data_IF_035074752772
#
_entry.id   IF_035074752772
#
_cell.length_a   1.000
_cell.length_b   1.000
_cell.length_c   1.000
_cell.angle_alpha   90.00
_cell.angle_beta   90.00
_cell.angle_gamma   90.00
#
_symmetry.space_group_name_H-M   'P 1'
#
loop_
_entity.id
_entity.type
_entity.pdbx_description
1 polymer ?
#
# COMPACT_ATOMS: atom_id res chain seq x y z
N UNK A 1 15.59 -49.91 13.35
CA UNK A 1 16.35 -50.93 12.17
C UNK A 1 17.03 -49.83 11.07
N UNK A 2 17.86 -50.23 10.47
CA UNK A 2 19.09 -48.95 9.24
C UNK A 2 17.98 -49.58 8.02
N UNK A 3 17.56 -48.51 6.79
CA UNK A 3 18.35 -48.70 5.72
C UNK A 3 17.74 -47.42 4.51
N UNK A 4 18.42 -46.67 3.99
CA UNK A 4 19.83 -46.67 3.32
C UNK A 4 20.07 -45.20 2.50
N UNK A 5 21.17 -44.61 2.59
CA UNK A 5 21.42 -43.28 1.86
C UNK A 5 21.30 -44.06 0.22
N UNK A 6 21.06 -42.82 -0.48
CA UNK A 6 22.13 -43.23 -2.14
C UNK A 6 22.07 -41.42 -2.42
N UNK A 7 23.35 -40.68 -2.18
CA UNK A 7 24.13 -39.94 -2.58
C UNK A 7 24.31 -40.49 -4.27
N UNK A 8 23.79 -39.50 -5.41
CA UNK A 8 24.73 -39.69 -7.08
C UNK A 8 24.82 -38.36 -7.86
N UNK A 9 25.92 -37.95 -7.72
CA UNK A 9 26.80 -36.29 -8.03
C UNK A 9 26.78 -37.12 -9.76
N UNK A 10 26.05 -35.77 -10.28
CA UNK A 10 26.60 -35.94 -11.60
C UNK A 10 26.34 -34.11 -12.18
N UNK A 11 28.05 -33.72 -12.59
CA UNK A 11 28.95 -32.84 -12.64
C UNK A 11 29.03 -32.94 -14.63
N UNK A 12 28.91 -31.44 -15.01
CA UNK A 12 29.93 -30.82 -16.23
C UNK A 12 28.91 -31.33 -17.36
N UNK A 13 28.37 -30.34 -18.21
CA UNK A 13 29.39 -29.77 -19.20
C UNK A 13 28.98 -28.04 -19.48
N UNK A 14 29.78 -27.29 -20.51
CA UNK A 14 30.22 -26.49 -20.52
C UNK A 14 29.92 -26.46 -21.91
N UNK A 15 29.39 -25.49 -22.30
CA UNK A 15 29.62 -25.48 -24.06
C UNK A 15 29.79 -23.84 -24.02
N UNK A 16 31.01 -23.43 -24.64
CA UNK A 16 31.30 -22.07 -25.20
C UNK A 16 31.40 -22.16 -26.53
N UNK A 17 30.45 -21.51 -27.23
CA UNK A 17 31.05 -21.69 -28.77
C UNK A 17 31.52 -20.34 -29.07
N UNK A 18 32.51 -20.24 -29.87
CA UNK A 18 33.13 -18.63 -30.05
C UNK A 18 32.35 -18.45 -31.44
N UNK A 19 32.30 -17.00 -31.68
CA UNK A 19 31.64 -16.60 -32.93
C UNK A 19 32.28 -15.17 -33.27
N UNK A 20 33.62 -14.64 -33.72
CA UNK A 20 34.00 -14.44 -34.46
C UNK A 20 33.64 -12.61 -34.98
N UNK A 21 34.93 -12.25 -34.52
CA UNK A 21 35.04 -10.72 -34.76
C UNK A 21 35.77 -10.74 -36.61
N UNK A 22 35.32 -9.76 -37.39
CA UNK A 22 36.23 -8.91 -38.44
C UNK A 22 35.85 -7.72 -38.65
N UNK A 23 37.07 -7.25 -38.64
CA UNK A 23 37.74 -5.74 -38.98
C UNK A 23 37.65 -5.61 -40.31
N UNK A 24 36.98 -4.54 -41.22
CA UNK A 24 37.55 -3.48 -41.11
C UNK A 24 36.96 -2.28 -42.47
N UNK A 25 36.71 -1.34 -42.23
CA UNK A 25 37.16 0.12 -42.77
C UNK A 25 35.99 1.41 -42.38
N UNK A 26 36.91 2.21 -42.01
CA UNK A 26 36.57 3.59 -41.96
C UNK A 26 35.63 4.16 -42.84
N UNK A 27 34.93 5.28 -41.79
CA UNK A 27 34.62 6.54 -42.45
C UNK A 27 34.35 7.22 -40.87
N UNK A 28 34.76 8.68 -41.07
CA UNK A 28 35.55 9.36 -40.01
C UNK A 28 33.89 10.67 -40.31
N UNK A 29 33.05 11.26 -39.78
CA UNK A 29 32.61 12.35 -39.02
C UNK A 29 31.92 12.47 -37.62
N UNK A 30 32.45 13.00 -37.18
CA UNK A 30 31.93 14.47 -36.83
C UNK A 30 30.80 14.71 -35.55
N UNK A 31 30.44 13.95 -34.59
CA UNK A 31 29.89 14.78 -33.72
C UNK A 31 30.01 14.22 -31.95
N UNK A 32 30.85 15.61 -31.33
CA UNK A 32 31.12 15.34 -30.47
C UNK A 32 29.79 15.97 -29.62
N UNK A 33 29.63 15.61 -28.33
CA UNK A 33 28.48 16.13 -27.18
C UNK A 33 27.13 16.05 -26.96
N UNK A 34 26.75 14.78 -26.32
CA UNK A 34 25.45 14.74 -25.82
C UNK A 34 25.50 14.46 -24.68
N UNK A 35 25.96 15.28 -23.33
CA UNK A 35 25.80 15.10 -22.43
C UNK A 35 24.57 15.64 -21.56
N UNK A 36 23.37 14.91 -21.45
CA UNK A 36 22.36 15.44 -20.65
C UNK A 36 21.62 14.21 -20.86
N UNK A 37 21.59 13.75 -19.96
CA UNK A 37 20.59 12.32 -19.20
C UNK A 37 21.78 11.81 -17.83
N UNK A 38 21.60 12.61 -17.20
CA UNK A 38 21.05 12.05 -15.48
C UNK A 38 20.19 11.77 -15.76
N UNK A 39 20.07 10.70 -15.89
CA UNK A 39 18.81 10.02 -15.47
C UNK A 39 18.56 9.81 -14.27
N UNK A 40 18.14 10.11 -12.97
CA UNK A 40 18.45 10.03 -11.64
C UNK A 40 17.34 7.97 -11.38
N UNK A 41 18.10 7.48 -11.75
CA UNK A 41 17.78 6.16 -11.27
C UNK A 41 18.02 5.93 -9.90
N UNK A 42 17.18 5.71 -9.53
CA UNK A 42 16.59 4.59 -8.44
C UNK A 42 16.12 4.95 -7.14
N UNK A 43 15.24 6.06 -6.94
CA UNK A 43 14.35 6.08 -5.69
C UNK A 43 13.42 4.85 -6.19
N UNK A 44 13.47 3.69 -5.66
CA UNK A 44 11.96 2.87 -5.54
C UNK A 44 10.92 3.13 -5.19
N UNK A 45 10.24 3.88 -6.02
CA UNK A 45 8.64 3.94 -5.87
C UNK A 45 8.27 3.08 -4.88
N UNK A 46 8.20 3.49 -3.46
CA UNK A 46 6.99 2.97 -2.35
C UNK A 46 6.31 2.37 -3.30
N UNK A 47 5.85 0.69 -3.56
CA UNK A 47 5.21 0.08 -4.12
C UNK A 47 3.45 0.31 -3.71
N UNK A 48 3.48 0.81 -2.24
CA UNK A 48 2.34 1.60 -1.54
C UNK A 48 1.43 2.64 -2.01
N UNK A 49 0.45 3.34 -1.45
CA UNK A 49 -0.10 4.65 -1.71
C UNK A 49 0.32 5.19 -0.71
N UNK A 50 0.24 4.88 0.25
CA UNK A 50 0.72 5.44 1.68
C UNK A 50 2.13 5.62 1.61
N UNK A 51 2.66 5.63 3.17
CA UNK A 51 3.58 5.45 4.04
C UNK A 51 3.84 4.09 4.17
N UNK A 52 3.14 3.14 4.81
CA UNK A 52 2.92 1.34 4.07
C UNK A 52 2.13 1.23 3.73
N UNK A 53 1.72 -0.04 3.88
CA UNK A 53 0.68 -0.94 3.17
C UNK A 53 -1.11 -0.20 4.31
N UNK A 54 -1.77 0.93 3.25
CA UNK A 54 -2.58 1.36 3.66
C UNK A 54 -4.29 1.37 2.68
N UNK A 55 -5.03 2.52 2.73
CA UNK A 55 -6.27 2.97 2.08
C UNK A 55 -5.96 2.62 0.77
N UNK A 56 -6.64 1.81 -0.30
CA UNK A 56 -6.36 1.67 -1.67
C UNK A 56 -4.81 0.62 -1.74
N UNK A 57 -4.33 0.08 -0.76
CA UNK A 57 -3.35 -0.84 -1.49
C UNK A 57 -3.92 -2.12 -0.96
N UNK A 58 -3.29 -3.02 -2.42
CA UNK A 58 -3.79 -4.70 -1.93
C UNK A 58 -3.62 -5.24 -1.04
N UNK A 59 -4.78 -6.87 -0.75
CA UNK A 59 -4.22 -7.32 0.22
C UNK A 59 -3.19 -8.35 0.42
N UNK A 60 -2.34 -8.35 -0.73
CA UNK A 60 -0.82 -9.13 -0.44
C UNK A 60 -0.04 -7.66 -0.31
N UNK A 61 -0.04 -6.67 -0.41
CA UNK A 61 0.26 -5.78 0.22
C UNK A 61 0.45 -5.31 2.06
N UNK A 62 -0.93 -5.33 2.24
CA UNK A 62 -1.18 -5.41 3.98
C UNK A 62 -0.49 -6.82 4.42
N UNK A 63 -0.60 -8.13 3.87
CA UNK A 63 0.02 -9.02 3.90
C UNK A 63 1.38 -9.45 4.38
N UNK A 64 1.75 -8.53 3.24
CA UNK A 64 3.25 -8.43 3.64
C UNK A 64 3.94 -7.65 5.03
N UNK A 65 3.25 -6.71 4.52
CA UNK A 65 3.77 -5.51 5.72
C UNK A 65 3.14 -5.89 7.19
N UNK A 66 1.99 -6.15 7.59
CA UNK A 66 1.82 -6.62 8.51
C UNK A 66 1.45 -8.64 9.02
N UNK A 67 2.24 -9.18 8.14
CA UNK A 67 1.93 -10.31 8.28
C UNK A 67 0.10 -10.75 8.15
N UNK A 68 0.11 -12.13 8.33
CA UNK A 68 -1.04 -12.95 7.91
C UNK A 68 -2.63 -12.78 8.58
N UNK A 69 -3.50 -12.40 8.06
CA UNK A 69 -4.93 -11.77 8.92
C UNK A 69 -5.68 -12.84 9.32
N UNK A 70 -6.05 -12.50 11.02
CA UNK A 70 -7.17 -13.39 10.90
C UNK A 70 -8.44 -13.41 9.61
N UNK A 71 -9.07 -14.02 9.34
CA UNK A 71 -10.32 -13.73 8.38
C UNK A 71 -11.54 -13.84 8.77
N UNK A 72 -12.77 -13.07 8.89
CA UNK A 72 -14.34 -13.43 8.87
C UNK A 72 -14.70 -12.99 7.42
N UNK A 73 -14.62 -13.96 6.65
CA UNK A 73 -15.55 -14.41 5.27
C UNK A 73 -14.11 -13.27 4.17
N UNK A 74 -14.44 -13.68 2.93
CA UNK A 74 -13.64 -13.27 2.18
C UNK A 74 -13.30 -11.38 2.32
N UNK A 75 -14.07 -10.85 2.67
CA UNK A 75 -13.85 -9.02 2.56
C UNK A 75 -13.45 -8.38 3.89
N UNK A 76 -13.82 -9.08 4.98
CA UNK A 76 -13.11 -8.36 6.09
C UNK A 76 -11.90 -9.43 6.93
N UNK A 77 -10.69 -8.89 6.95
CA UNK A 77 -9.14 -9.19 7.23
C UNK A 77 -9.26 -8.10 8.39
N UNK A 78 -8.44 -9.34 9.91
CA UNK A 78 -8.25 -8.63 11.12
C UNK A 78 -6.67 -8.96 11.04
N UNK A 79 -5.89 -7.74 10.92
CA UNK A 79 -4.27 -7.67 11.01
C UNK A 79 -3.76 -7.06 12.61
N UNK A 80 -2.61 -8.05 13.15
CA UNK A 80 -1.96 -6.89 14.71
C UNK A 80 -2.88 -7.39 15.86
N UNK A 81 -3.70 -8.83 15.80
CA UNK A 81 -4.45 -8.77 16.99
C UNK A 81 -5.70 -7.90 16.67
N UNK A 82 -6.08 -7.23 15.88
CA UNK A 82 -7.58 -6.48 16.00
C UNK A 82 -6.89 -4.71 16.02
N UNK A 83 -5.33 -4.39 15.70
CA UNK A 83 -5.59 -3.21 15.51
C UNK A 83 -5.67 -2.60 14.69
N UNK A 84 -6.17 -3.34 12.76
CA UNK A 84 -6.52 -3.03 12.21
C UNK A 84 -7.45 -3.88 11.49
N UNK A 85 -9.04 -3.79 11.42
CA UNK A 85 -10.04 -4.20 10.69
C UNK A 85 -10.22 -3.69 9.33
N UNK A 86 -9.76 -4.35 8.34
CA UNK A 86 -9.75 -4.15 7.18
C UNK A 86 -10.55 -4.56 6.21
N UNK A 87 -11.58 -3.88 5.42
CA UNK A 87 -12.26 -4.02 3.94
C UNK A 87 -11.43 -4.05 2.96
N UNK A 88 -11.85 -5.57 2.26
CA UNK A 88 -10.83 -5.14 0.74
C UNK A 88 -12.07 -5.55 -0.25
N UNK A 89 -12.33 -5.07 -0.98
CA UNK A 89 -13.19 -4.69 -2.53
C UNK A 89 -12.63 -4.63 -3.85
N UNK A 90 -12.50 -5.76 -4.19
CA UNK A 90 -11.57 -5.96 -5.57
C UNK A 90 -10.45 -5.79 -5.30
N UNK A 91 -9.98 -6.74 -4.79
CA UNK A 91 -8.37 -6.90 -4.17
C UNK A 91 -7.82 -4.84 -3.31
N UNK A 92 -8.86 -4.37 -3.07
CA UNK A 92 -8.16 -2.51 -2.85
C UNK A 92 -8.67 -2.57 -1.11
N UNK A 93 -8.05 -2.54 -0.34
CA UNK A 93 -8.83 -1.79 1.32
C UNK A 93 -9.55 -0.73 0.76
N UNK A 94 -10.42 -0.47 1.23
CA UNK A 94 -11.81 0.45 1.15
C UNK A 94 -12.01 1.06 2.35
N UNK A 95 -11.89 0.29 3.28
CA UNK A 95 -11.93 1.22 4.85
C UNK A 95 -11.41 -0.04 6.21
N UNK A 96 -10.55 1.47 6.62
CA UNK A 96 -9.84 0.64 7.64
C UNK A 96 -10.28 1.52 9.10
N UNK A 97 -10.96 0.79 10.26
CA UNK A 97 -11.40 0.36 11.42
C UNK A 97 -9.67 0.55 12.25
N UNK A 98 -10.04 1.21 12.95
CA UNK A 98 -8.82 1.54 14.06
C UNK A 98 -9.41 1.54 15.43
N UNK A 99 -9.74 0.60 16.16
CA UNK A 99 -10.27 0.89 17.43
C UNK A 99 -9.36 1.45 18.49
N UNK A 100 -10.00 2.13 19.25
CA UNK A 100 -9.00 2.62 20.05
C UNK A 100 -8.25 1.66 21.33
N UNK A 101 -7.09 2.29 22.13
CA UNK A 101 -6.68 1.23 23.32
C UNK A 101 -6.70 2.03 24.41
N UNK A 102 -7.33 2.06 25.27
CA UNK A 102 -7.08 3.26 26.55
C UNK A 102 -7.43 4.29 26.10
N UNK A 103 -8.68 4.84 25.53
CA UNK A 103 -9.20 5.71 25.14
C UNK A 103 -8.29 6.46 23.99
N UNK A 104 -7.02 6.05 23.89
CA UNK A 104 -5.90 7.10 22.92
C UNK A 104 -6.06 6.93 21.54
N UNK A 105 -6.12 7.94 20.59
CA UNK A 105 -6.01 8.04 19.48
C UNK A 105 -5.53 7.01 18.53
N UNK A 106 -5.88 6.35 18.17
CA UNK A 106 -4.97 5.47 16.90
C UNK A 106 -4.19 6.43 15.80
N UNK A 107 -3.11 5.59 15.81
CA UNK A 107 -2.12 6.24 14.39
C UNK A 107 -2.36 5.92 13.00
N UNK A 108 -2.99 6.73 12.75
CA UNK A 108 -3.49 6.84 11.32
C UNK A 108 -2.71 7.45 10.10
N UNK A 109 -1.85 8.22 10.21
CA UNK A 109 -0.91 8.95 9.25
C UNK A 109 -0.32 8.30 8.32
N UNK A 110 0.49 7.32 8.85
CA UNK A 110 1.10 6.02 8.03
C UNK A 110 0.30 5.06 6.56
N UNK A 111 -1.03 5.10 7.03
CA UNK A 111 -2.04 4.01 6.46
C UNK A 111 -3.06 5.60 5.33
N UNK A 112 -2.45 6.28 5.60
CA UNK A 112 -3.41 7.31 4.49
C UNK A 112 -2.56 7.25 3.18
N UNK A 113 -3.07 8.04 2.27
CA UNK A 113 -2.37 8.19 0.97
C UNK A 113 -1.39 9.48 1.17
N UNK A 114 -0.22 9.43 0.47
CA UNK A 114 0.98 10.18 0.74
C UNK A 114 1.05 11.11 0.00
N UNK A 115 0.10 11.47 -0.80
CA UNK A 115 -0.62 13.02 -1.15
C UNK A 115 -1.87 13.65 -0.88
N UNK A 116 -2.53 13.00 0.00
CA UNK A 116 -3.73 13.43 0.60
C UNK A 116 -3.78 14.43 0.95
N UNK A 117 -4.79 15.16 1.15
CA UNK A 117 -5.18 16.53 1.50
C UNK A 117 -6.23 16.57 2.23
N UNK A 118 -6.62 17.42 2.86
CA UNK A 118 -7.55 17.39 3.87
C UNK A 118 -8.33 18.58 3.04
N UNK A 119 -9.59 18.70 2.50
CA UNK A 119 -10.33 19.36 1.91
C UNK A 119 -11.16 20.07 2.92
N UNK A 120 -12.31 19.20 3.94
CA UNK A 120 -13.34 19.69 5.10
C UNK A 120 -13.01 18.65 6.47
N UNK A 121 -13.56 19.62 7.32
CA UNK A 121 -13.94 18.70 8.75
C UNK A 121 -15.31 19.56 9.34
N UNK A 122 -16.14 18.28 9.22
CA UNK A 122 -17.12 18.74 10.33
C UNK A 122 -16.97 17.88 11.81
N UNK A 123 -17.84 18.21 12.76
CA UNK A 123 -18.50 17.67 13.84
C UNK A 123 -19.51 17.74 14.52
N UNK A 124 -20.34 16.71 14.53
CA UNK A 124 -20.91 16.23 15.68
C UNK A 124 -21.46 15.89 16.76
N UNK A 125 -22.31 15.94 17.94
CA UNK A 125 -22.27 15.52 19.27
C UNK A 125 -23.79 15.10 19.26
N UNK A 126 -23.93 14.18 19.99
CA UNK A 126 -24.73 13.56 20.15
C UNK A 126 -24.97 12.33 21.55
N UNK A 127 -25.64 12.57 22.08
CA UNK A 127 -25.48 11.59 23.25
C UNK A 127 -24.28 11.42 24.17
N UNK A 128 -23.35 12.37 24.65
CA UNK A 128 -22.07 12.45 24.42
C UNK A 128 -20.95 11.90 23.94
N UNK A 129 -21.38 11.56 22.40
CA UNK A 129 -20.33 11.03 21.60
C UNK A 129 -20.16 12.19 20.34
N UNK A 130 -18.77 12.19 20.44
CA UNK A 130 -18.56 13.69 19.58
C UNK A 130 -18.34 12.49 17.95
N UNK A 131 -18.05 13.04 16.79
CA UNK A 131 -18.05 12.36 15.66
C UNK A 131 -17.30 13.69 15.12
N UNK A 132 -16.23 13.03 14.48
CA UNK A 132 -15.61 14.18 13.80
C UNK A 132 -15.51 13.62 12.19
N UNK A 133 -16.09 14.07 11.02
CA UNK A 133 -15.78 13.47 9.56
C UNK A 133 -14.97 14.45 8.79
N UNK A 134 -13.80 14.16 8.59
CA UNK A 134 -12.81 14.81 7.62
C UNK A 134 -12.66 14.31 6.59
N UNK A 135 -12.92 15.27 5.83
CA UNK A 135 -12.77 14.52 3.82
C UNK A 135 -11.71 14.99 2.79
N UNK A 136 -11.06 14.01 2.72
CA UNK A 136 -9.60 13.93 1.83
C UNK A 136 -9.51 13.89 0.55
N UNK A 137 -8.72 14.67 -0.49
CA UNK A 137 -8.45 13.97 -1.63
C UNK A 137 -7.06 13.17 -2.06
N UNK A 138 -6.79 12.51 -3.02
CA UNK A 138 -5.42 11.53 -3.29
C UNK A 138 -5.42 11.33 -5.15
N UNK A 139 -4.93 11.76 -5.23
CA UNK A 139 -4.74 11.55 -6.92
C UNK A 139 -3.93 10.00 -7.18
N UNK A 140 -3.15 9.46 -5.89
CA UNK A 140 -2.82 7.99 -6.24
C UNK A 140 -3.89 7.67 -5.64
N UNK A 141 -4.92 7.30 -4.75
CA UNK A 141 -6.10 6.68 -4.01
C UNK A 141 -7.19 6.35 -5.46
N UNK A 142 -7.03 8.10 -6.44
CA UNK A 142 -7.96 7.90 -7.51
C UNK A 142 -7.58 7.24 -8.35
N UNK A 143 -6.01 6.81 -8.96
CA UNK A 143 -5.56 6.07 -10.06
C UNK A 143 -5.58 4.37 -9.61
N UNK A 144 -5.59 4.15 -8.34
CA UNK A 144 -5.67 2.97 -7.24
C UNK A 144 -7.05 2.30 -7.85
N UNK A 145 -8.28 3.56 -7.33
CA UNK A 145 -9.45 3.14 -7.21
C UNK A 145 -10.22 4.51 -8.17
N UNK A 146 -10.47 3.99 -9.33
CA UNK A 146 -10.97 5.34 -10.10
C UNK A 146 -12.50 5.72 -9.58
N UNK A 147 -12.98 4.49 -9.15
CA UNK A 147 -14.71 4.90 -8.28
C UNK A 147 -14.33 5.82 -7.60
N UNK A 148 -13.55 6.09 -6.54
CA UNK A 148 -13.56 6.96 -5.79
C UNK A 148 -13.28 8.42 -6.09
N UNK A 149 -12.82 9.27 -7.34
CA UNK A 149 -12.61 10.14 -7.52
C UNK A 149 -11.14 10.41 -6.68
N UNK A 150 -10.73 9.56 -6.13
CA UNK A 150 -9.69 10.16 -5.18
C UNK A 150 -9.75 10.24 -3.94
N UNK A 151 -11.46 10.49 -3.47
CA UNK A 151 -12.01 10.83 -2.14
C UNK A 151 -11.95 9.78 -1.13
N UNK A 152 -12.02 10.39 -0.13
CA UNK A 152 -11.85 9.23 1.13
C UNK A 152 -12.04 10.57 2.46
N UNK A 153 -12.63 10.03 3.58
CA UNK A 153 -12.68 10.77 4.69
C UNK A 153 -12.33 9.56 5.70
N UNK A 154 -11.97 10.06 6.96
CA UNK A 154 -11.29 9.90 8.24
C UNK A 154 -12.69 10.84 9.50
N UNK A 155 -13.08 9.40 9.85
CA UNK A 155 -13.86 9.77 10.73
C UNK A 155 -13.50 8.98 11.81
N UNK A 156 -13.28 10.12 12.78
CA UNK A 156 -12.76 9.98 14.45
C UNK A 156 -13.79 10.32 15.88
N UNK A 157 -14.15 8.56 16.15
CA UNK A 157 -15.60 8.88 17.16
C UNK A 157 -14.91 8.80 18.37
N UNK A 158 -15.56 9.86 19.23
CA UNK A 158 -15.40 10.03 20.73
C UNK A 158 -16.19 9.90 21.69
N UNK A 159 -16.11 9.08 22.97
CA UNK A 159 -16.98 9.22 23.94
C UNK A 159 -16.45 9.99 25.39
N UNK A 160 -17.03 11.05 25.01
CA UNK A 160 -17.02 12.28 26.25
C UNK A 160 -15.25 12.73 25.24
N UNK A 161 -14.32 12.48 25.98
CA UNK A 161 -12.91 13.04 26.03
C UNK A 161 -12.18 11.74 25.52
N UNK A 162 -12.38 10.56 25.15
CA UNK A 162 -11.80 9.21 25.00
C UNK A 162 -12.25 8.92 23.85
N UNK A 163 -11.18 8.24 22.71
CA UNK A 163 -11.18 7.72 21.56
C UNK A 163 -11.90 6.58 21.67
N UNK A 164 -12.93 6.43 21.01
CA UNK A 164 -13.69 5.00 20.79
C UNK A 164 -12.71 4.11 19.08
N UNK A 165 -13.20 5.23 18.38
CA UNK A 165 -12.15 4.30 17.01
C UNK A 165 -11.92 5.69 15.82
N UNK A 166 -10.86 5.02 15.33
CA UNK A 166 -11.00 5.76 13.85
C UNK A 166 -11.06 5.12 12.31
N UNK A 167 -12.30 5.55 11.78
CA UNK A 167 -12.66 4.71 10.40
C UNK A 167 -12.50 5.47 9.39
N UNK A 168 -11.19 4.56 8.30
CA UNK A 168 -10.95 5.80 7.18
C UNK A 168 -11.48 4.91 6.02
N UNK A 169 -12.22 5.36 4.97
CA UNK A 169 -12.89 4.76 4.46
C UNK A 169 -13.31 5.88 2.74
N UNK A 170 -13.05 4.68 2.08
CA UNK A 170 -12.95 5.50 0.02
C UNK A 170 -14.24 4.96 -0.51
N UNK A 171 -15.16 4.17 0.12
CA UNK A 171 -16.17 3.52 -0.68
C UNK A 171 -17.22 4.68 -1.53
N UNK A 172 -17.00 4.21 -2.54
CA UNK A 172 -17.74 5.17 -3.28
C UNK A 172 -19.46 5.52 -3.05
N UNK A 173 -19.91 6.40 -3.00
CA UNK A 173 -21.40 6.56 -2.15
C UNK A 173 -21.45 6.02 -0.31
N UNK A 174 -20.90 6.92 0.23
CA UNK A 174 -22.23 6.86 1.53
C UNK A 174 -22.76 7.92 1.40
N UNK A 175 -24.33 7.03 0.40
CA UNK A 175 -24.99 8.34 0.08
C UNK A 175 -25.37 9.09 1.22
N UNK A 176 -25.52 10.59 1.29
CA UNK A 176 -26.55 11.51 2.31
C UNK A 176 -27.67 11.18 2.20
#
# INVERSE_FOLDING_TARGET
>A
MKKQLAVVLAILTLFVSAGCSQTDTQDANKAKTTQEQQVDKGKAEKATIGEVAGLGDTAQDWEAEFGHPYAQGDTLKVYKGGLYEVVFEKDRAVTITLPAKDGKEPATDTLLPRDGKKQSENSQQTGGMTMTVEKWHSHMLEKAIPDTKGTYTVMKNKNGEEYDSIIVDCTPNLKK
#
